data_IF_075973305335
#
_entry.id   IF_075973305335
#
_cell.length_a   1.000
_cell.length_b   1.000
_cell.length_c   1.000
_cell.angle_alpha   90.00
_cell.angle_beta   90.00
_cell.angle_gamma   90.00
#
_symmetry.space_group_name_H-M   'P 1'
#
loop_
_entity.id
_entity.type
_entity.pdbx_description
1 polymer ?
#
# COMPACT_ATOMS: atom_id res chain seq x y z
N UNK A 1 -4.83 -26.68 32.09
CA UNK A 1 -4.39 -26.89 30.57
C UNK A 1 -4.82 -25.87 29.91
N UNK A 2 -5.15 -24.46 30.45
CA UNK A 2 -6.56 -23.73 29.71
C UNK A 2 -5.53 -22.02 29.80
N UNK A 3 -4.37 -21.87 29.73
CA UNK A 3 -3.76 -20.48 29.92
C UNK A 3 -3.64 -19.94 28.47
N UNK A 4 -2.60 -21.45 27.93
CA UNK A 4 -1.84 -21.29 26.42
C UNK A 4 -2.96 -21.24 25.47
N UNK A 5 -4.08 -21.79 25.26
CA UNK A 5 -4.48 -21.68 24.38
C UNK A 5 -5.57 -20.39 23.63
N UNK A 6 -5.64 -19.46 25.71
CA UNK A 6 -6.37 -18.66 25.42
C UNK A 6 -5.28 -17.12 24.71
N UNK A 7 -3.80 -17.39 25.51
CA UNK A 7 -3.17 -16.75 24.16
C UNK A 7 -3.17 -16.73 23.24
N UNK A 8 -2.74 -17.82 22.78
CA UNK A 8 -2.37 -18.16 21.06
C UNK A 8 -4.07 -18.00 20.24
N UNK A 9 -5.19 -17.72 21.00
CA UNK A 9 -5.97 -17.28 20.23
C UNK A 9 -5.97 -16.15 20.18
N UNK A 10 -6.01 -15.13 21.46
CA UNK A 10 -5.50 -13.39 21.34
C UNK A 10 -4.63 -13.40 20.38
N UNK A 11 -3.14 -13.68 20.37
CA UNK A 11 -2.54 -13.54 19.29
C UNK A 11 -2.66 -13.56 17.84
N UNK A 12 -3.06 -15.12 17.77
CA UNK A 12 -3.77 -15.68 16.26
C UNK A 12 -4.28 -14.17 15.91
N UNK A 13 -5.52 -13.41 16.39
CA UNK A 13 -6.56 -12.86 16.37
C UNK A 13 -5.98 -11.30 16.06
N UNK A 14 -4.99 -10.66 16.91
CA UNK A 14 -4.28 -10.00 16.74
C UNK A 14 -3.82 -9.70 15.53
N UNK A 15 -2.88 -10.50 15.03
CA UNK A 15 -2.24 -10.59 14.15
C UNK A 15 -3.16 -10.43 12.59
N UNK A 16 -4.57 -11.49 12.82
CA UNK A 16 -5.47 -11.39 11.25
C UNK A 16 -5.83 -10.35 11.53
N UNK A 17 -5.90 -9.43 12.64
CA UNK A 17 -6.57 -7.81 12.34
C UNK A 17 -5.43 -6.53 11.93
N UNK A 18 -3.98 -7.08 12.55
CA UNK A 18 -3.43 -6.47 12.42
C UNK A 18 -2.84 -6.40 10.80
N UNK A 19 -2.96 -8.06 9.82
CA UNK A 19 -2.51 -8.03 9.03
C UNK A 19 -3.51 -7.15 8.02
N UNK A 20 -4.82 -7.57 8.14
CA UNK A 20 -6.18 -7.55 7.63
C UNK A 20 -5.98 -5.90 7.57
N UNK A 21 -5.94 -5.02 8.56
CA UNK A 21 -5.56 -3.51 8.75
C UNK A 21 -4.39 -3.40 7.99
N UNK A 22 -3.52 -3.82 7.63
CA UNK A 22 -1.72 -3.45 7.08
C UNK A 22 -2.39 -3.58 5.40
N UNK A 23 -3.06 -4.67 5.27
CA UNK A 23 -3.57 -4.70 3.63
C UNK A 23 -4.91 -3.98 3.15
N UNK A 24 -5.65 -3.51 4.14
CA UNK A 24 -6.47 -2.28 3.58
C UNK A 24 -5.73 -1.05 3.69
N UNK A 25 -4.77 -0.31 4.15
CA UNK A 25 -4.06 0.15 4.30
C UNK A 25 -3.01 0.34 2.61
N UNK A 26 -2.15 -0.60 2.44
CA UNK A 26 -1.68 -1.04 1.37
C UNK A 26 -2.42 -0.86 0.25
N UNK A 27 -4.10 -1.11 -0.09
CA UNK A 27 -4.97 -1.11 -1.21
C UNK A 27 -5.50 0.27 -1.11
N UNK A 28 -5.36 1.43 -0.33
CA UNK A 28 -5.73 2.55 -0.06
C UNK A 28 -4.68 3.45 -1.17
N UNK A 29 -3.16 2.96 -0.04
CA UNK A 29 -2.39 3.99 -1.17
C UNK A 29 -2.07 3.61 -2.29
N UNK A 30 -2.66 2.30 -2.79
CA UNK A 30 -2.52 1.62 -4.21
C UNK A 30 -3.49 2.18 -5.39
N UNK A 31 -4.97 2.91 -4.51
CA UNK A 31 -6.45 3.71 -5.05
C UNK A 31 -5.47 4.67 -5.42
N UNK A 32 -4.95 5.68 -4.25
CA UNK A 32 -4.21 6.77 -4.98
C UNK A 32 -3.30 7.08 -5.77
N UNK A 33 -2.29 5.95 -6.36
CA UNK A 33 -1.69 5.77 -7.10
C UNK A 33 -2.32 5.91 -8.26
N UNK A 34 -3.58 5.09 -8.19
CA UNK A 34 -3.92 4.83 -9.68
C UNK A 34 -4.64 6.30 -10.05
N UNK A 35 -5.73 6.73 -9.14
CA UNK A 35 -5.92 8.33 -9.30
C UNK A 35 -5.13 8.82 -9.90
N UNK A 36 -3.82 9.17 -9.77
CA UNK A 36 -2.85 10.00 -9.54
C UNK A 36 -2.48 10.06 -11.35
N UNK A 37 -2.29 8.82 -11.45
CA UNK A 37 -1.30 8.53 -12.83
C UNK A 37 -3.02 8.54 -13.53
N UNK A 38 -4.15 8.36 -13.26
CA UNK A 38 -5.41 8.56 -14.39
C UNK A 38 -4.97 10.57 -14.73
N UNK A 39 -4.83 10.82 -13.87
CA UNK A 39 -5.02 12.37 -14.10
C UNK A 39 -3.29 12.68 -14.65
N UNK A 40 -2.73 12.00 -14.36
CA UNK A 40 -1.05 11.85 -15.58
C UNK A 40 -0.99 11.61 -17.19
N UNK A 41 -2.46 10.71 -16.87
CA UNK A 41 -2.36 10.26 -18.61
C UNK A 41 -3.37 11.38 -19.58
N UNK A 42 -4.28 12.06 -18.56
CA UNK A 42 -5.30 12.99 -19.21
C UNK A 42 -4.57 14.46 -19.56
N UNK A 43 -3.58 14.25 -18.66
CA UNK A 43 -2.65 16.20 -18.62
C UNK A 43 -1.87 15.80 -20.05
N UNK A 44 -1.43 16.95 -20.41
CA UNK A 44 -0.77 16.89 -21.84
C UNK A 44 0.49 17.49 -21.06
N UNK A 45 0.47 17.02 -19.72
CA UNK A 45 2.16 17.45 -18.85
C UNK A 45 3.03 16.16 -19.40
N UNK A 46 4.66 16.05 -19.02
CA UNK A 46 5.07 15.19 -19.25
C UNK A 46 4.83 13.75 -18.32
N UNK A 47 4.25 12.73 -19.10
CA UNK A 47 3.84 11.51 -18.79
C UNK A 47 4.90 11.01 -17.51
N UNK A 48 5.83 10.47 -17.72
CA UNK A 48 6.95 10.18 -17.21
C UNK A 48 7.20 11.36 -16.14
N UNK A 49 7.32 12.10 -15.68
CA UNK A 49 7.87 12.83 -14.52
C UNK A 49 6.91 12.67 -13.45
N UNK A 50 4.93 12.72 -14.36
CA UNK A 50 3.98 12.74 -13.15
C UNK A 50 3.64 11.60 -12.96
N UNK A 51 3.88 10.08 -14.02
CA UNK A 51 4.20 8.63 -13.05
C UNK A 51 4.93 9.08 -12.01
N UNK A 52 6.13 9.50 -12.21
CA UNK A 52 7.42 8.84 -10.99
C UNK A 52 7.38 9.87 -9.88
N UNK A 53 6.21 11.15 -10.05
CA UNK A 53 6.15 11.72 -8.64
C UNK A 53 5.08 10.80 -8.10
N UNK A 54 3.41 10.31 -8.59
CA UNK A 54 2.86 9.47 -8.26
C UNK A 54 3.85 7.81 -7.36
N UNK A 55 4.71 7.31 -7.93
CA UNK A 55 5.00 6.38 -8.03
C UNK A 55 6.05 6.68 -6.57
N UNK A 56 6.76 7.86 -6.18
CA UNK A 56 7.02 8.24 -5.45
C UNK A 56 6.38 8.02 -4.07
N UNK A 57 5.07 9.41 -4.31
CA UNK A 57 4.04 9.56 -3.23
C UNK A 57 3.53 7.80 -2.67
N UNK A 58 3.00 7.18 -3.72
CA UNK A 58 3.01 5.37 -3.26
C UNK A 58 3.89 4.93 -2.18
N UNK A 59 5.44 5.37 -2.52
CA UNK A 59 6.36 4.76 -1.98
C UNK A 59 6.40 5.33 -0.38
N UNK A 60 6.70 6.54 -0.41
CA UNK A 60 6.01 7.35 0.86
C UNK A 60 4.53 6.87 1.74
N UNK A 61 3.66 6.45 0.87
CA UNK A 61 2.43 6.10 1.82
C UNK A 61 2.31 4.96 2.51
N UNK A 62 3.19 3.69 1.51
CA UNK A 62 3.56 2.66 1.70
C UNK A 62 4.19 2.55 3.12
N UNK A 63 5.56 3.09 3.58
CA UNK A 63 6.49 3.05 4.33
C UNK A 63 6.24 3.99 5.13
N UNK A 64 5.69 5.02 5.42
CA UNK A 64 5.40 6.03 6.18
C UNK A 64 3.79 5.85 7.19
N UNK A 65 2.87 5.30 6.05
CA UNK A 65 1.50 5.22 6.70
C UNK A 65 1.30 3.85 7.05
N UNK A 66 1.58 2.94 5.98
CA UNK A 66 1.06 1.47 6.54
C UNK A 66 2.20 0.78 7.10
N UNK A 67 3.58 1.53 7.04
CA UNK A 67 4.42 0.75 7.47
C UNK A 67 4.95 -0.64 6.84
N UNK A 68 4.92 -0.81 5.66
CA UNK A 68 5.45 -2.06 4.71
C UNK A 68 6.38 -1.58 3.75
N UNK A 69 7.16 -3.16 3.52
CA UNK A 69 7.83 -2.69 2.87
C UNK A 69 7.88 -2.27 1.06
N UNK A 70 8.02 -1.21 0.57
CA UNK A 70 7.68 -0.90 -0.91
C UNK A 70 8.14 -1.74 -2.01
N UNK A 71 9.78 -2.60 -1.63
CA UNK A 71 9.91 -3.37 -2.22
C UNK A 71 9.22 -4.71 -2.36
N UNK A 72 7.46 -4.51 -1.63
CA UNK A 72 7.04 -5.96 -1.67
C UNK A 72 5.81 -5.72 -2.09
N UNK A 73 5.61 -4.39 -2.84
CA UNK A 73 4.42 -3.87 -3.21
C UNK A 73 4.81 -3.32 -4.73
N UNK A 74 4.57 -4.33 -5.50
CA UNK A 74 4.71 -4.14 -6.68
C UNK A 74 3.88 -2.97 -7.46
N UNK A 75 4.98 -1.84 -7.69
CA UNK A 75 4.77 -0.34 -8.29
C UNK A 75 4.10 -0.75 -10.09
N UNK A 76 3.43 -0.23 -10.27
CA UNK A 76 2.47 -0.60 -11.64
C UNK A 76 3.54 0.32 -13.07
N UNK A 77 4.22 -0.81 -13.74
CA UNK A 77 5.01 0.12 -14.48
C UNK A 77 4.16 1.31 -15.24
N UNK A 78 5.01 2.45 -16.10
CA UNK A 78 4.15 3.64 -17.06
C UNK A 78 3.34 2.93 -18.14
N UNK A 79 2.19 2.89 -17.93
CA UNK A 79 1.63 2.66 -18.92
C UNK A 79 1.62 3.62 -19.94
N UNK A 80 2.72 2.80 -20.90
CA UNK A 80 3.51 4.42 -22.37
C UNK A 80 2.92 3.67 -23.40
#
# INVERSE_FOLDING_TARGET
>A
MNQLIFVLLATMLNYSVNAQYNQNCIDDCRSNFFACNDVCWMSRMGRRACYEYCAETLTECLREICHADPSLVPIPLPIV
#
